data_IF_651213015556
#
_entry.id   IF_651213015556
#
_cell.length_a   1.000
_cell.length_b   1.000
_cell.length_c   1.000
_cell.angle_alpha   90.00
_cell.angle_beta   90.00
_cell.angle_gamma   90.00
#
_symmetry.space_group_name_H-M   'P 1'
#
loop_
_entity.id
_entity.type
_entity.pdbx_description
1 polymer ?
#
# COMPACT_ATOMS: atom_id res chain seq x y z
N UNK A 1 15.11 9.03 -9.15
CA UNK A 1 15.34 8.13 -7.83
C UNK A 1 14.46 8.91 -7.12
N UNK A 2 12.96 8.98 -7.10
CA UNK A 2 12.38 9.78 -5.85
C UNK A 2 12.01 8.99 -5.03
N UNK A 3 12.06 7.05 -5.10
CA UNK A 3 12.09 6.60 -3.59
C UNK A 3 12.89 5.98 -3.22
N UNK A 4 12.92 5.70 -1.93
CA UNK A 4 13.87 4.48 -1.67
C UNK A 4 14.12 3.36 -2.15
N UNK A 5 14.94 2.36 -2.85
CA UNK A 5 15.15 1.44 -2.94
C UNK A 5 15.15 0.19 -2.17
N UNK A 6 14.19 -0.72 -2.21
CA UNK A 6 14.32 -2.01 -1.37
C UNK A 6 15.43 -2.82 -1.84
N UNK A 7 16.21 -3.00 -0.70
CA UNK A 7 17.69 -3.57 -0.77
C UNK A 7 17.64 -5.12 -0.53
N UNK A 8 17.15 -5.70 -1.80
CA UNK A 8 16.61 -7.02 -2.02
C UNK A 8 17.41 -7.91 -1.33
N UNK A 9 18.87 -7.29 -1.63
CA UNK A 9 20.26 -8.68 -1.05
C UNK A 9 20.28 -8.83 0.53
N UNK A 10 20.43 -7.52 1.07
CA UNK A 10 19.96 -7.51 2.63
C UNK A 10 19.08 -8.02 2.85
N UNK A 11 17.43 -8.13 2.56
CA UNK A 11 16.64 -9.01 3.45
C UNK A 11 16.75 -10.28 2.80
N UNK A 12 17.15 -10.80 1.83
CA UNK A 12 17.84 -11.80 1.56
C UNK A 12 18.76 -12.84 2.46
N UNK A 13 19.21 -12.11 3.32
CA UNK A 13 20.29 -12.55 4.12
C UNK A 13 20.19 -12.42 5.80
N UNK A 14 18.74 -11.06 5.55
CA UNK A 14 18.05 -11.27 7.04
C UNK A 14 16.78 -11.90 6.88
N UNK A 15 16.14 -12.54 6.36
CA UNK A 15 15.34 -13.66 5.92
C UNK A 15 15.55 -14.87 5.59
N UNK A 16 16.64 -15.57 5.78
CA UNK A 16 17.31 -16.76 4.97
C UNK A 16 16.55 -17.92 5.14
N UNK A 17 15.88 -17.80 3.65
CA UNK A 17 14.76 -18.78 3.44
C UNK A 17 14.85 -20.40 4.04
N UNK A 18 15.71 -21.01 4.01
CA UNK A 18 16.11 -22.10 4.84
C UNK A 18 16.11 -21.89 6.07
N UNK A 19 16.75 -20.95 6.83
CA UNK A 19 16.49 -21.15 7.97
C UNK A 19 15.12 -20.55 9.10
N UNK A 20 14.04 -19.96 7.90
CA UNK A 20 12.64 -19.75 8.02
C UNK A 20 11.93 -20.89 7.89
N UNK A 21 12.54 -21.56 6.94
CA UNK A 21 11.57 -22.95 7.00
C UNK A 21 11.94 -23.87 8.04
N UNK A 22 13.11 -24.13 8.46
CA UNK A 22 13.29 -24.54 9.98
C UNK A 22 13.10 -23.46 10.88
N UNK A 23 12.53 -22.45 11.26
CA UNK A 23 11.90 -22.15 12.06
C UNK A 23 10.73 -22.00 12.17
N UNK A 24 9.61 -21.93 10.92
CA UNK A 24 8.31 -21.61 10.99
C UNK A 24 7.79 -22.95 9.72
N UNK A 25 7.65 -24.41 10.60
CA UNK A 25 7.77 -25.68 9.40
C UNK A 25 6.43 -25.59 9.27
N UNK A 26 5.74 -25.09 10.15
CA UNK A 26 4.17 -24.91 9.60
C UNK A 26 3.28 -24.01 9.43
N UNK A 27 4.31 -22.80 8.97
CA UNK A 27 4.03 -21.41 8.20
C UNK A 27 3.25 -21.69 6.67
N UNK A 28 2.53 -21.55 5.75
CA UNK A 28 1.63 -21.75 4.49
C UNK A 28 2.88 -21.67 3.79
N UNK A 29 3.80 -20.55 3.62
CA UNK A 29 4.38 -20.27 3.08
C UNK A 29 6.11 -21.06 2.93
N UNK A 30 6.35 -21.51 3.64
CA UNK A 30 7.37 -22.38 3.74
C UNK A 30 7.59 -23.73 2.53
N UNK A 31 6.31 -24.28 2.78
CA UNK A 31 6.14 -25.67 2.32
C UNK A 31 5.89 -25.72 1.50
N UNK A 32 4.60 -25.20 0.74
CA UNK A 32 3.37 -25.06 -0.38
C UNK A 32 3.93 -24.13 -1.40
N UNK A 33 4.13 -23.77 -2.59
CA UNK A 33 4.19 -23.01 -3.41
C UNK A 33 3.11 -21.90 -3.43
N UNK A 34 3.13 -20.80 -3.53
CA UNK A 34 1.68 -19.68 -3.24
C UNK A 34 0.64 -20.38 -4.16
N UNK A 35 0.61 -21.18 -4.82
CA UNK A 35 -0.20 -21.63 -5.75
C UNK A 35 -1.34 -22.79 -5.95
N UNK A 36 -1.08 -23.42 -4.77
CA UNK A 36 -1.82 -24.61 -4.28
C UNK A 36 -2.90 -24.53 -3.77
N UNK A 37 -3.49 -23.86 -3.18
CA UNK A 37 -4.15 -23.52 -1.95
C UNK A 37 -5.10 -22.47 -2.71
N UNK A 38 -6.71 -22.91 -2.69
CA UNK A 38 -7.64 -21.90 -3.08
C UNK A 38 -8.02 -20.78 -2.72
N UNK A 39 -7.33 -19.92 -1.67
CA UNK A 39 -7.33 -18.63 -0.79
C UNK A 39 -6.38 -17.89 -1.05
N UNK A 40 -7.00 -16.97 -2.10
CA UNK A 40 -5.62 -15.77 -2.50
C UNK A 40 -5.18 -15.09 -1.59
N UNK A 41 -5.29 -14.50 -0.57
CA UNK A 41 -5.49 -14.12 1.05
C UNK A 41 -4.36 -14.09 1.39
N UNK A 42 -3.66 -15.01 1.48
CA UNK A 42 -2.59 -15.31 2.05
C UNK A 42 -1.32 -15.02 1.67
N UNK A 43 -0.94 -14.40 0.32
CA UNK A 43 -0.10 -14.16 -0.38
C UNK A 43 0.35 -12.35 -0.35
N UNK A 44 -0.52 -11.32 0.66
CA UNK A 44 -0.06 -10.08 0.41
C UNK A 44 1.25 -9.73 0.73
N UNK A 45 1.78 -8.96 0.17
CA UNK A 45 3.11 -8.48 0.07
C UNK A 45 2.86 -6.93 1.30
N UNK A 46 3.01 -7.00 2.50
CA UNK A 46 2.67 -6.62 3.54
C UNK A 46 3.95 -6.03 4.59
N UNK A 47 5.12 -6.70 3.99
CA UNK A 47 6.77 -6.71 4.55
C UNK A 47 7.42 -7.29 4.52
N UNK A 48 8.71 -6.57 4.44
CA UNK A 48 10.25 -7.12 3.94
C UNK A 48 10.25 -9.08 3.39
N UNK A 49 9.58 -9.45 4.41
CA UNK A 49 9.99 -10.61 4.50
C UNK A 49 9.04 -11.45 3.50
N UNK A 50 7.61 -10.99 3.20
CA UNK A 50 6.52 -11.32 2.46
C UNK A 50 7.29 -11.38 1.30
N UNK A 51 7.90 -10.08 0.48
CA UNK A 51 8.68 -10.07 -0.76
C UNK A 51 9.53 -10.53 -0.77
N UNK A 52 10.73 -10.86 -0.01
CA UNK A 52 11.96 -11.95 0.26
C UNK A 52 11.48 -13.53 -0.34
N UNK A 53 10.59 -13.98 0.25
CA UNK A 53 9.81 -15.32 -0.12
C UNK A 53 9.14 -15.20 -1.45
N UNK A 54 8.77 -14.18 -1.94
CA UNK A 54 8.05 -14.25 -3.22
C UNK A 54 9.12 -14.32 -3.78
N UNK A 55 9.78 -13.32 -4.08
CA UNK A 55 11.47 -13.09 -5.22
C UNK A 55 11.78 -14.60 -4.95
N UNK A 56 12.07 -15.34 -3.76
CA UNK A 56 12.83 -16.73 -3.81
C UNK A 56 11.92 -17.52 -4.55
N UNK A 57 10.72 -17.73 -4.38
CA UNK A 57 9.61 -18.35 -5.15
C UNK A 57 10.13 -18.10 -6.92
N UNK A 58 9.91 -17.24 -7.02
CA UNK A 58 9.66 -16.41 -8.30
C UNK A 58 11.02 -17.51 -9.06
N UNK A 59 12.07 -17.00 -8.72
CA UNK A 59 13.17 -17.61 -8.68
C UNK A 59 13.43 -19.05 -8.96
N UNK A 60 13.10 -19.56 -8.34
CA UNK A 60 13.04 -21.28 -8.16
C UNK A 60 11.56 -21.51 -9.33
N UNK A 61 10.45 -21.52 -9.37
CA UNK A 61 9.96 -21.30 -10.68
C UNK A 61 10.14 -20.73 -11.95
N UNK A 62 10.62 -20.16 -12.33
CA UNK A 62 11.49 -19.36 -13.32
C UNK A 62 12.19 -20.67 -13.44
N UNK A 63 12.81 -21.58 -13.38
CA UNK A 63 13.26 -22.85 -13.56
C UNK A 63 12.35 -23.92 -14.85
N UNK A 64 11.26 -23.45 -14.04
CA UNK A 64 10.03 -24.58 -14.70
C UNK A 64 9.09 -23.76 -15.27
N UNK A 65 8.95 -22.44 -15.05
CA UNK A 65 7.79 -21.50 -16.25
C UNK A 65 8.82 -20.24 -16.84
N UNK A 66 7.68 -20.55 -18.07
CA UNK A 66 8.13 -19.59 -19.09
C UNK A 66 7.05 -19.04 -19.87
N UNK A 67 6.06 -18.49 -19.06
CA UNK A 67 4.71 -17.80 -19.34
C UNK A 67 5.40 -16.42 -19.42
N UNK A 68 4.60 -15.39 -19.90
CA UNK A 68 4.86 -13.92 -20.20
C UNK A 68 4.73 -13.52 -18.71
N UNK A 69 5.92 -12.20 -18.50
CA UNK A 69 5.92 -11.35 -17.54
C UNK A 69 6.11 -9.97 -17.63
N UNK A 70 5.65 -8.99 -16.84
CA UNK A 70 5.51 -7.61 -17.06
C UNK A 70 5.96 -7.30 -16.23
N UNK A 71 6.90 -6.16 -16.30
CA UNK A 71 7.56 -4.85 -15.02
C UNK A 71 6.73 -4.42 -14.43
N UNK A 72 6.98 -4.66 -12.89
CA UNK A 72 5.87 -3.68 -12.08
C UNK A 72 6.70 -3.44 -10.92
N UNK A 73 6.10 -2.18 -10.30
CA UNK A 73 6.63 -1.31 -8.91
C UNK A 73 6.32 -2.17 -8.15
N UNK A 74 6.88 -2.60 -6.81
CA UNK A 74 5.79 -2.66 -5.43
C UNK A 74 6.65 -2.45 -4.01
N UNK A 75 5.72 -1.87 -3.37
CA UNK A 75 6.19 -0.98 -2.52
C UNK A 75 6.10 -2.13 -0.89
N UNK A 76 6.91 -2.15 -0.36
CA UNK A 76 7.17 -2.45 1.03
C UNK A 76 7.31 -1.26 1.95
N UNK A 77 6.39 -1.26 3.14
CA UNK A 77 6.18 -0.30 3.49
C UNK A 77 7.29 0.51 4.53
N UNK A 78 7.38 1.64 4.98
CA UNK A 78 8.64 2.32 6.21
C UNK A 78 7.39 2.83 7.24
N UNK A 79 7.51 2.69 8.50
CA UNK A 79 6.70 3.15 9.16
C UNK A 79 7.36 4.90 9.43
N UNK A 80 6.16 5.77 9.88
CA UNK A 80 6.72 7.21 10.06
C UNK A 80 6.83 8.20 8.40
N UNK A 81 7.08 9.46 8.71
CA UNK A 81 6.81 10.63 7.41
C UNK A 81 8.15 10.27 7.15
N UNK A 82 8.03 10.42 5.56
CA UNK A 82 9.84 10.10 4.68
C UNK A 82 10.36 11.74 4.67
N UNK A 83 11.63 11.73 4.77
CA UNK A 83 12.47 12.79 4.39
C UNK A 83 12.10 13.13 3.05
N UNK A 84 11.35 13.00 2.24
CA UNK A 84 11.02 13.53 0.59
C UNK A 84 9.57 13.35 0.59
N UNK A 85 8.81 14.30 0.34
CA UNK A 85 7.19 14.66 0.58
C UNK A 85 6.59 13.79 -0.64
N UNK A 86 7.32 13.99 -1.75
CA UNK A 86 7.45 13.91 -3.77
C UNK A 86 6.67 12.09 -3.54
N UNK A 87 6.88 11.33 -2.18
CA UNK A 87 7.12 9.58 -2.44
C UNK A 87 5.92 9.24 -2.48
N UNK A 88 5.81 8.03 -2.83
CA UNK A 88 4.61 7.24 -2.49
C UNK A 88 4.51 7.07 -0.71
N UNK A 89 2.87 7.21 -0.58
CA UNK A 89 2.82 7.34 1.06
C UNK A 89 1.51 7.57 1.29
N UNK A 90 0.94 7.21 2.95
CA UNK A 90 0.00 7.27 3.45
C UNK A 90 -0.01 8.17 4.42
N UNK A 91 -0.47 9.03 4.71
CA UNK A 91 -1.31 9.99 5.84
C UNK A 91 0.26 10.90 6.05
N UNK A 92 0.09 11.75 6.94
CA UNK A 92 1.43 12.57 7.06
C UNK A 92 0.81 13.90 6.49
N UNK A 93 1.69 14.48 5.95
CA UNK A 93 1.58 15.94 5.14
C UNK A 93 1.87 15.55 3.49
N UNK A 94 1.04 16.04 2.82
CA UNK A 94 0.43 15.72 1.57
C UNK A 94 1.54 16.58 0.66
N UNK A 95 1.82 16.08 -0.63
CA UNK A 95 2.72 17.08 -1.38
C UNK A 95 1.86 17.51 -2.18
N UNK A 96 1.39 18.85 -1.70
CA UNK A 96 -0.24 19.31 -2.22
C UNK A 96 0.34 21.17 -2.31
N UNK A 97 0.17 21.67 -3.85
CA UNK A 97 0.55 22.89 -3.59
C UNK A 97 -0.31 24.06 -2.86
N UNK A 98 0.26 24.64 -2.05
CA UNK A 98 -0.74 26.02 -1.12
C UNK A 98 -1.16 27.10 -2.06
N UNK A 99 -1.51 27.01 -3.37
CA UNK A 99 -2.10 27.78 -4.24
C UNK A 99 -3.33 27.21 -4.40
N UNK A 100 -3.25 25.88 -4.37
CA UNK A 100 -4.54 25.08 -4.84
C UNK A 100 -5.77 25.13 -3.47
N UNK A 101 -6.96 25.63 -3.63
CA UNK A 101 -7.59 25.19 -2.22
C UNK A 101 -7.70 23.88 -1.60
N UNK A 102 -7.75 23.59 -1.09
CA UNK A 102 -7.85 22.19 -0.12
C UNK A 102 -9.34 22.11 -0.61
N UNK A 103 -9.63 21.11 -0.99
CA UNK A 103 -10.40 19.69 -1.55
C UNK A 103 -11.67 19.51 0.25
N UNK A 104 -12.91 19.70 -0.59
CA UNK A 104 -13.92 20.15 0.39
C UNK A 104 -15.21 18.81 -0.08
N UNK A 105 -15.71 18.27 0.84
CA UNK A 105 -16.95 17.41 0.71
C UNK A 105 -18.35 18.32 -0.09
N UNK A 106 -19.00 17.76 -0.46
CA UNK A 106 -20.56 18.86 -0.95
C UNK A 106 -21.41 19.28 0.41
N UNK A 107 -20.73 19.08 1.93
CA UNK A 107 -21.50 19.63 2.66
C UNK A 107 -20.22 20.85 3.37
N UNK A 108 -19.17 21.30 2.09
CA UNK A 108 -17.93 22.31 2.45
C UNK A 108 -17.18 22.23 3.67
N UNK A 109 -17.28 20.66 3.84
CA UNK A 109 -16.27 20.51 4.84
C UNK A 109 -14.97 19.76 4.32
N UNK A 110 -13.63 20.14 4.98
CA UNK A 110 -12.35 19.76 4.02
C UNK A 110 -12.52 18.07 3.89
N UNK A 111 -11.78 17.91 2.96
CA UNK A 111 -11.34 16.45 2.89
C UNK A 111 -10.15 16.09 3.13
N UNK A 112 -10.01 14.78 4.05
CA UNK A 112 -9.00 14.16 4.88
C UNK A 112 -7.74 13.75 3.85
N UNK A 113 -6.52 14.32 3.91
CA UNK A 113 -5.47 13.79 3.14
C UNK A 113 -5.13 11.93 3.43
N UNK A 114 -5.44 11.35 2.57
CA UNK A 114 -5.51 9.94 2.83
C UNK A 114 -4.11 9.32 2.59
N UNK A 115 -3.52 9.22 1.13
CA UNK A 115 -2.48 8.83 0.29
C UNK A 115 -2.28 9.50 -0.74
N UNK A 116 -1.35 9.31 -1.39
CA UNK A 116 -0.35 9.55 -2.26
C UNK A 116 0.12 8.62 -2.89
N UNK A 117 0.33 8.26 -4.07
CA UNK A 117 1.18 7.94 -5.11
C UNK A 117 1.71 8.35 -6.31
N UNK A 118 3.12 8.17 -6.37
CA UNK A 118 4.30 8.86 -6.89
C UNK A 118 4.52 8.25 -8.32
N UNK A 119 4.55 8.47 -9.58
CA UNK A 119 4.81 7.64 -10.04
C UNK A 119 6.22 7.83 -11.24
N UNK A 120 7.07 9.23 -10.56
CA UNK A 120 8.00 9.36 -11.05
C UNK A 120 8.94 8.47 -11.55
N UNK A 121 9.38 7.33 -10.61
CA UNK A 121 10.13 6.19 -10.70
C UNK A 121 9.58 5.29 -11.58
N UNK A 122 8.21 5.32 -12.07
CA UNK A 122 7.35 4.07 -12.94
C UNK A 122 6.45 4.24 -14.47
N UNK A 123 7.62 5.41 -14.79
CA UNK A 123 6.83 6.39 -15.77
C UNK A 123 7.14 5.09 -17.26
N UNK A 124 7.94 4.71 -17.31
CA UNK A 124 8.28 3.62 -18.11
C UNK A 124 7.19 2.38 -18.22
N UNK A 125 6.59 1.98 -17.34
CA UNK A 125 5.56 1.08 -17.11
C UNK A 125 3.67 1.80 -17.44
N UNK A 126 3.88 2.79 -16.78
CA UNK A 126 2.69 3.83 -16.59
C UNK A 126 2.25 4.12 -18.10
N UNK A 127 3.12 4.96 -18.64
CA UNK A 127 3.19 5.15 -20.16
C UNK A 127 2.33 7.04 -19.58
N UNK A 128 1.83 7.77 -20.25
CA UNK A 128 1.53 9.27 -20.73
C UNK A 128 0.53 8.77 -18.83
N UNK A 129 0.94 10.14 -18.17
CA UNK A 129 0.10 10.28 -17.18
C UNK A 129 -0.13 11.98 -16.96
N UNK A 130 -1.56 12.45 -16.20
CA UNK A 130 -1.80 13.84 -16.23
C UNK A 130 -0.93 14.58 -15.39
N UNK A 131 -0.25 14.01 -14.42
CA UNK A 131 0.47 14.74 -13.22
C UNK A 131 1.40 13.77 -13.10
N UNK A 132 2.83 13.99 -12.27
CA UNK A 132 3.77 12.79 -11.52
C UNK A 132 3.13 12.12 -10.12
N UNK A 133 2.53 12.79 -9.71
CA UNK A 133 1.50 12.49 -8.41
C UNK A 133 0.54 12.45 -8.04
N UNK A 134 -0.31 11.00 -8.34
CA UNK A 134 -1.78 11.10 -7.80
C UNK A 134 -2.13 11.36 -6.20
N UNK A 135 -2.48 12.85 -5.80
CA UNK A 135 -2.43 12.69 -4.54
C UNK A 135 -4.58 12.64 -4.24
N UNK A 136 -4.29 11.74 -3.14
CA UNK A 136 -5.97 11.15 -2.62
C UNK A 136 -6.65 11.60 -1.25
N UNK A 137 -7.74 12.28 -1.60
CA UNK A 137 -8.40 12.54 -0.38
C UNK A 137 -9.69 11.79 0.22
N UNK A 138 -9.67 11.83 1.19
CA UNK A 138 -10.99 10.89 1.81
C UNK A 138 -12.27 11.57 2.62
N UNK A 139 -13.61 11.76 1.86
CA UNK A 139 -14.24 11.96 2.88
C UNK A 139 -15.04 11.14 3.94
N UNK A 140 -14.64 11.75 5.55
CA UNK A 140 -14.93 10.92 6.28
C UNK A 140 -16.19 10.98 6.48
N UNK A 141 -17.30 11.48 6.40
CA UNK A 141 -18.44 11.63 6.33
C UNK A 141 -19.38 10.69 5.81
N UNK A 142 -18.55 9.51 4.36
CA UNK A 142 -18.96 8.51 3.68
C UNK A 142 -18.53 7.66 3.52
N UNK A 143 -16.96 7.60 4.26
CA UNK A 143 -16.22 6.58 4.19
C UNK A 143 -16.86 4.93 4.68
N UNK A 144 -17.31 4.91 5.79
CA UNK A 144 -17.95 3.90 6.71
C UNK A 144 -18.92 3.36 5.77
N UNK A 145 -19.95 4.68 5.61
CA UNK A 145 -21.25 4.18 4.77
C UNK A 145 -21.57 3.68 2.96
N UNK A 146 -20.32 4.74 2.39
CA UNK A 146 -21.02 4.01 1.06
C UNK A 146 -19.80 4.01 0.41
N UNK A 147 -18.80 3.50 0.83
CA UNK A 147 -17.93 3.10 0.21
C UNK A 147 -17.77 1.30 -0.56
N UNK A 148 -18.16 0.88 -0.54
CA UNK A 148 -19.01 -0.10 -1.38
C UNK A 148 -19.94 0.24 -2.55
N UNK A 149 -20.49 1.27 -2.07
CA UNK A 149 -21.55 1.73 -3.34
C UNK A 149 -21.03 1.97 -4.60
N UNK A 150 -21.62 1.60 -6.15
CA UNK A 150 -21.51 2.23 -7.40
C UNK A 150 -21.11 3.59 -7.20
N UNK A 151 -19.95 4.32 -7.93
CA UNK A 151 -20.15 5.15 -8.06
C UNK A 151 -19.99 6.61 -6.39
N UNK A 152 -19.27 5.60 -6.00
CA UNK A 152 -19.29 6.55 -4.40
C UNK A 152 -18.28 7.90 -4.50
N UNK A 153 -17.96 9.00 -3.75
CA UNK A 153 -17.71 9.78 -3.82
C UNK A 153 -16.82 10.35 -2.46
N UNK A 154 -16.47 8.88 -1.62
CA UNK A 154 -15.84 8.47 -0.54
C UNK A 154 -14.28 9.50 -1.06
N UNK A 155 -13.42 9.01 -2.27
CA UNK A 155 -12.38 9.68 -2.87
C UNK A 155 -12.55 10.54 -3.66
N UNK A 156 -11.53 11.56 -3.31
CA UNK A 156 -11.47 12.66 -4.14
C UNK A 156 -10.01 12.79 -4.94
N UNK A 157 -9.44 13.07 -6.03
CA UNK A 157 -8.09 12.87 -6.83
C UNK A 157 -8.09 14.09 -7.68
N UNK A 158 -6.25 14.17 -6.70
CA UNK A 158 -6.01 15.62 -7.39
C UNK A 158 -4.53 14.90 -8.22
N UNK A 159 -4.61 15.51 -8.98
CA UNK A 159 -3.63 15.20 -10.25
C UNK A 159 -2.25 16.36 -9.73
N UNK A 160 -0.82 16.33 -9.15
CA UNK A 160 0.15 17.20 -9.03
C UNK A 160 1.59 16.72 -9.68
N UNK A 161 2.28 17.32 -9.73
CA UNK A 161 3.39 17.54 -10.85
C UNK A 161 4.81 18.03 -9.47
N UNK A 162 5.02 17.27 -9.92
CA UNK A 162 7.15 17.85 -8.22
C UNK A 162 7.15 19.07 -9.41
N UNK A 163 7.67 20.13 -8.45
CA UNK A 163 7.72 20.89 -9.08
C UNK A 163 6.69 22.24 -8.83
N UNK A 164 5.78 21.61 -8.25
CA UNK A 164 4.20 22.51 -8.11
C UNK A 164 5.02 23.03 -6.77
N UNK A 165 5.57 24.11 -6.35
CA UNK A 165 5.70 25.41 -5.39
C UNK A 165 4.64 26.33 -5.37
N UNK A 166 4.61 27.22 -3.83
CA UNK A 166 5.23 26.42 -2.48
C UNK A 166 4.13 25.06 -2.35
N UNK A 167 4.47 24.33 -1.24
CA UNK A 167 3.68 23.59 -0.82
C UNK A 167 3.12 23.86 0.55
N UNK A 168 1.84 23.22 0.94
CA UNK A 168 0.92 23.54 2.24
C UNK A 168 1.64 23.17 3.15
N UNK A 169 1.59 23.67 4.43
CA UNK A 169 2.25 23.62 5.55
C UNK A 169 1.08 22.82 6.83
N UNK A 170 1.86 22.19 7.32
CA UNK A 170 1.32 21.52 8.56
C UNK A 170 -0.12 22.63 9.13
N UNK A 171 0.25 23.76 9.47
CA UNK A 171 -0.48 24.84 10.21
C UNK A 171 -1.78 25.01 8.47
N UNK A 172 -1.35 24.83 7.69
CA UNK A 172 -2.64 25.00 6.57
C UNK A 172 -3.32 23.96 6.47
N UNK A 173 -3.04 22.51 6.72
CA UNK A 173 -3.94 21.19 6.79
C UNK A 173 -4.79 21.52 7.73
N UNK A 174 -6.05 20.94 7.62
CA UNK A 174 -7.18 20.86 8.08
C UNK A 174 -6.44 19.91 9.67
N UNK A 175 -7.34 20.43 10.45
CA UNK A 175 -6.75 19.76 11.90
C UNK A 175 -7.07 18.53 12.09
N UNK A 176 -7.43 17.46 11.29
CA UNK A 176 -7.41 16.02 11.46
C UNK A 176 -6.89 15.65 12.54
N UNK A 177 -8.18 14.08 13.18
CA UNK A 177 -7.06 13.30 13.86
C UNK A 177 -7.07 12.21 12.64
N UNK A 178 -5.24 11.71 12.75
CA UNK A 178 -5.22 10.97 11.98
C UNK A 178 -5.95 9.69 11.85
N UNK A 179 -6.25 9.41 10.90
CA UNK A 179 -7.21 8.17 10.50
C UNK A 179 -5.98 6.85 11.02
N UNK A 180 -4.27 6.82 10.59
CA UNK A 180 -3.52 6.44 10.58
C UNK A 180 -2.25 7.04 10.67
N UNK A 181 -1.27 6.26 11.28
CA UNK A 181 0.05 6.63 11.19
C UNK A 181 0.78 6.54 10.15
N UNK A 182 1.44 8.12 9.58
CA UNK A 182 2.01 8.00 8.08
C UNK A 182 2.90 6.87 8.22
N UNK A 183 3.15 6.42 7.00
CA UNK A 183 3.96 5.25 6.63
C UNK A 183 4.18 5.88 5.05
N UNK A 184 5.31 5.19 4.11
CA UNK A 184 5.78 5.40 3.05
C UNK A 184 6.44 4.18 2.48
N UNK A 185 6.16 4.25 1.11
CA UNK A 185 6.97 2.57 0.33
C UNK A 185 8.36 3.01 0.30
N UNK A 186 8.82 1.88 -0.13
CA UNK A 186 10.31 1.56 -0.27
C UNK A 186 10.14 0.43 -1.85
N UNK A 187 10.33 1.14 -2.50
CA UNK A 187 9.78 0.86 -3.70
C UNK A 187 10.77 -0.65 -4.21
N UNK A 188 10.61 -1.72 -4.70
CA UNK A 188 11.34 -2.77 -5.79
C UNK A 188 10.98 -3.10 -7.31
N UNK A 189 11.62 -2.71 -7.99
CA UNK A 189 11.34 -3.20 -9.28
C UNK A 189 11.38 -4.86 -9.64
N UNK A 190 10.58 -5.15 -9.86
CA UNK A 190 9.72 -6.77 -10.42
C UNK A 190 9.13 -7.12 -11.21
N UNK A 191 9.31 -8.55 -12.22
CA UNK A 191 8.33 -8.45 -13.05
C UNK A 191 7.41 -9.66 -12.32
N UNK A 192 6.36 -9.15 -12.90
CA UNK A 192 4.86 -10.16 -12.22
C UNK A 192 4.81 -11.11 -14.07
N UNK A 193 4.09 -12.46 -13.69
CA UNK A 193 3.33 -13.41 -14.40
C UNK A 193 1.96 -13.01 -14.71
N UNK A 194 1.57 -13.10 -15.64
CA UNK A 194 0.10 -12.41 -16.27
C UNK A 194 -0.61 -13.86 -15.78
N UNK A 195 -0.28 -14.85 -15.54
CA UNK A 195 -1.62 -15.48 -14.92
C UNK A 195 -1.61 -15.35 -13.05
N UNK A 196 -0.96 -14.80 -12.72
CA UNK A 196 -0.75 -14.29 -11.13
C UNK A 196 -0.08 -13.26 -10.71
N UNK A 197 -1.39 -12.15 -10.77
CA UNK A 197 -1.23 -11.10 -10.01
C UNK A 197 -0.59 -11.14 -8.54
N UNK A 198 0.48 -10.26 -8.59
CA UNK A 198 1.37 -10.14 -6.93
C UNK A 198 0.27 -9.15 -6.09
N UNK A 199 -0.39 -9.51 -5.00
CA UNK A 199 -0.70 -8.80 -4.00
C UNK A 199 -0.12 -7.99 -3.15
N UNK A 200 -0.49 -6.94 -3.18
CA UNK A 200 0.00 -5.73 -2.37
C UNK A 200 0.27 -4.16 -3.55
N UNK A 201 0.61 -3.08 -2.64
CA UNK A 201 0.50 -2.08 -3.30
C UNK A 201 1.27 -1.77 -4.25
N UNK A 202 1.16 -1.61 -5.63
CA UNK A 202 1.89 -1.98 -6.87
C UNK A 202 1.29 -1.20 -8.31
N UNK A 203 2.52 -0.68 -8.64
CA UNK A 203 2.27 0.36 -9.57
C UNK A 203 2.44 -0.94 -10.81
N UNK A 204 1.43 -0.97 -12.30
CA UNK A 204 1.62 -1.74 -13.20
C UNK A 204 1.18 -2.97 -13.02
N UNK A 205 1.20 -3.57 -14.29
CA UNK A 205 0.47 -5.31 -14.08
C UNK A 205 -0.68 -5.44 -14.48
N UNK A 206 -1.29 -6.75 -13.36
CA UNK A 206 -2.38 -6.51 -13.59
C UNK A 206 -3.16 -7.01 -12.40
N UNK A 207 -4.48 -6.32 -12.17
CA UNK A 207 -5.33 -6.68 -10.62
C UNK A 207 -5.10 -7.83 -10.59
N UNK A 208 -4.69 -7.87 -9.24
CA UNK A 208 -4.84 -9.38 -8.12
C UNK A 208 -6.53 -9.06 -7.34
N UNK A 209 -7.34 -8.90 -8.14
CA UNK A 209 -8.70 -9.45 -7.28
C UNK A 209 -9.12 -10.38 -6.55
N UNK A 210 -9.67 -9.53 -5.28
CA UNK A 210 -9.77 -10.60 -4.17
C UNK A 210 -11.24 -11.53 -4.20
N UNK A 211 -12.02 -10.79 -4.93
CA UNK A 211 -13.26 -11.08 -5.03
C UNK A 211 -13.95 -11.98 -6.27
N UNK A 212 -14.16 -11.10 -7.36
CA UNK A 212 -14.45 -11.13 -8.67
C UNK A 212 -13.84 -10.08 -9.27
N UNK A 213 -13.78 -10.24 -10.87
CA UNK A 213 -12.86 -9.54 -12.06
C UNK A 213 -13.76 -8.80 -12.24
N UNK A 214 -13.70 -7.00 -11.77
CA UNK A 214 -14.46 -6.11 -12.94
C UNK A 214 -13.90 -5.47 -13.54
N UNK A 215 -14.73 -4.84 -14.76
CA UNK A 215 -14.40 -5.01 -16.12
C UNK A 215 -14.75 -2.88 -16.04
N UNK A 216 -13.78 -2.49 -15.06
CA UNK A 216 -13.36 -1.09 -15.60
C UNK A 216 -12.94 -0.27 -16.74
N UNK A 217 -13.34 0.90 -16.73
CA UNK A 217 -12.72 1.38 -18.46
C UNK A 217 -11.50 2.11 -18.21
N UNK A 218 -10.89 1.83 -19.37
CA UNK A 218 -9.26 1.94 -19.31
C UNK A 218 -8.28 0.72 -18.99
N UNK A 219 -6.82 1.09 -18.75
CA UNK A 219 -5.62 0.24 -18.44
C UNK A 219 -5.71 0.27 -16.85
N UNK A 220 -5.58 -0.84 -16.47
CA UNK A 220 -5.01 -0.92 -15.22
C UNK A 220 -3.94 -0.07 -14.74
N UNK A 221 -3.43 0.72 -13.51
CA UNK A 221 -3.08 1.67 -13.35
C UNK A 221 -1.40 1.48 -12.12
N UNK A 222 -2.14 1.17 -10.84
CA UNK A 222 -2.07 0.60 -9.55
C UNK A 222 -2.82 -0.04 -9.20
N UNK A 223 -2.74 -0.68 -8.08
CA UNK A 223 -3.57 -1.09 -6.77
C UNK A 223 -2.43 -0.79 -5.20
N UNK A 224 -3.36 -0.18 -4.53
CA UNK A 224 -3.63 0.18 -2.98
C UNK A 224 -3.82 -1.65 -2.02
N UNK A 225 -3.27 -2.30 -1.35
CA UNK A 225 -3.82 -2.88 -0.23
C UNK A 225 -3.55 -2.35 0.79
N UNK A 226 -4.03 -2.76 1.92
CA UNK A 226 -4.25 -2.76 3.16
C UNK A 226 -2.92 -2.85 3.68
N UNK A 227 -2.53 -2.06 4.55
CA UNK A 227 -1.21 -2.41 5.75
C UNK A 227 -1.61 -3.01 6.53
N UNK A 228 -1.20 -4.48 6.59
CA UNK A 228 -1.69 -5.32 7.63
C UNK A 228 -0.16 -5.80 7.92
N UNK A 229 0.88 -5.13 8.88
CA UNK A 229 1.85 -5.40 8.94
C UNK A 229 2.23 -6.88 10.08
N UNK A 230 2.28 -8.23 9.31
CA UNK A 230 2.34 -9.43 10.00
C UNK A 230 3.39 -9.12 11.25
N UNK A 231 2.72 -8.53 12.52
CA UNK A 231 3.49 -8.27 13.95
C UNK A 231 3.87 -10.00 14.36
N UNK A 232 4.17 -10.62 13.96
CA UNK A 232 4.71 -12.28 14.26
C UNK A 232 6.10 -12.36 13.55
N UNK A 233 6.00 -10.88 12.59
CA UNK A 233 7.60 -11.48 11.87
C UNK A 233 8.32 -10.12 11.93
N UNK A 234 9.86 -10.72 12.28
CA UNK A 234 10.98 -9.90 11.94
C UNK A 234 10.62 -8.75 11.02
N UNK A 235 10.94 -7.75 11.48
CA UNK A 235 10.41 -6.26 10.43
C UNK A 235 8.74 -6.18 9.82
N UNK A 236 8.07 -5.79 10.81
CA UNK A 236 6.53 -5.25 10.02
C UNK A 236 6.78 -4.06 9.04
N UNK A 237 7.85 -3.33 9.23
CA UNK A 237 8.02 -2.58 7.85
C UNK A 237 9.47 -2.29 8.11
N UNK A 238 9.96 -1.63 6.81
CA UNK A 238 11.71 -1.97 6.22
C UNK A 238 12.27 -1.10 7.29
N UNK A 239 12.09 -0.09 8.28
CA UNK A 239 12.99 1.10 8.99
C UNK A 239 12.63 0.04 10.52
N UNK A 240 11.26 -0.74 10.87
CA UNK A 240 11.50 -1.05 12.19
C UNK A 240 11.66 -2.15 12.65
N UNK A 241 12.76 -2.36 13.14
CA UNK A 241 13.23 -4.02 13.86
C UNK A 241 12.18 -4.58 14.51
N UNK A 242 11.59 -5.84 14.38
CA UNK A 242 10.71 -6.05 16.05
C UNK A 242 11.68 -5.83 17.09
N UNK A 243 11.19 -5.12 17.54
CA UNK A 243 11.37 -4.77 19.38
C UNK A 243 10.09 -5.36 19.76
N UNK A 244 10.03 -6.34 20.98
CA UNK A 244 9.07 -6.87 21.58
C UNK A 244 7.91 -5.60 21.75
N UNK A 245 6.91 -5.25 21.06
CA UNK A 245 5.86 -4.30 21.23
C UNK A 245 5.60 -3.82 22.38
N UNK A 246 5.50 -5.26 23.68
CA UNK A 246 5.35 -4.93 24.88
C UNK A 246 6.37 -4.57 25.92
N UNK A 247 6.34 -3.86 26.35
CA UNK A 247 5.10 -2.63 26.50
C UNK A 247 4.68 -0.97 25.85
N UNK A 248 4.16 -0.55 24.32
CA UNK A 248 4.21 0.66 24.13
C UNK A 248 3.35 1.16 25.42
N UNK A 249 3.89 2.26 25.90
CA UNK A 249 2.87 3.21 26.47
C UNK A 249 1.29 3.52 26.48
N UNK A 250 0.54 3.63 27.26
CA UNK A 250 -0.70 2.82 27.10
C UNK A 250 -1.22 4.15 26.74
N UNK A 251 -2.33 4.45 25.63
CA UNK A 251 -2.44 5.47 25.26
C UNK A 251 -3.44 6.23 26.64
N UNK A 252 -3.10 6.84 26.66
CA UNK A 252 -3.34 8.31 27.42
C UNK A 252 -5.12 7.98 27.57
N UNK A 253 -5.70 7.34 28.45
CA UNK A 253 -7.17 7.22 28.48
C UNK A 253 -7.47 5.98 28.72
N UNK A 254 -7.01 4.49 28.13
CA UNK A 254 -7.36 3.67 27.84
C UNK A 254 -6.33 2.30 28.54
N UNK A 255 -6.86 1.67 29.82
CA UNK A 255 -5.91 0.94 30.44
C UNK A 255 -5.75 -0.25 29.19
N UNK A 256 -4.95 -0.82 29.68
CA UNK A 256 -4.03 -1.92 28.98
C UNK A 256 -5.03 -3.40 29.13
N UNK A 257 -5.72 -3.34 30.04
CA UNK A 257 -7.22 -4.13 30.28
C UNK A 257 -8.16 -3.95 29.27
N UNK A 258 -8.40 -2.39 28.53
CA UNK A 258 -10.03 -2.61 27.70
C UNK A 258 -9.52 -2.35 26.32
N UNK A 259 -7.98 -2.97 25.88
CA UNK A 259 -7.55 -2.87 24.85
C UNK A 259 -8.05 -4.72 24.31
N UNK A 260 -9.31 -5.14 23.68
CA UNK A 260 -9.60 -6.20 23.12
C UNK A 260 -8.27 -6.91 22.35
N UNK A 261 -7.52 -6.26 21.75
CA UNK A 261 -6.74 -6.80 20.63
C UNK A 261 -5.31 -5.88 20.35
N UNK A 262 -4.13 -6.94 20.30
CA UNK A 262 -3.18 -6.19 20.02
C UNK A 262 -3.14 -5.48 18.95
N UNK A 263 -3.78 -5.31 18.14
CA UNK A 263 -4.12 -4.32 16.51
C UNK A 263 -4.89 -2.76 17.37
N UNK A 264 -5.08 -2.61 18.83
CA UNK A 264 -5.34 -1.40 19.37
C UNK A 264 -4.11 -0.76 19.43
N UNK A 265 -2.92 -1.59 19.74
CA UNK A 265 -1.94 -0.91 20.18
C UNK A 265 -0.84 0.03 19.35
N UNK A 266 -1.01 -0.50 17.71
CA UNK A 266 -0.21 -0.24 16.67
C UNK A 266 -0.31 1.37 16.31
N UNK A 267 -1.67 1.71 16.23
CA UNK A 267 -2.87 2.61 15.90
C UNK A 267 -2.52 2.12 14.79
N UNK A 268 -4.04 1.83 14.66
CA UNK A 268 -4.76 1.23 13.27
C UNK A 268 -3.97 1.08 11.76
N UNK A 269 -3.54 0.17 12.29
CA UNK A 269 -3.25 -0.67 10.72
C UNK A 269 -4.15 -0.20 9.41
N UNK A 270 -3.93 0.28 8.57
CA UNK A 270 -4.77 0.65 7.96
C UNK A 270 -5.45 -0.88 6.73
N UNK A 271 -6.87 -0.54 7.38
CA UNK A 271 -7.76 -1.61 6.86
C UNK A 271 -8.77 -1.41 5.61
N UNK A 272 -8.93 -1.89 4.18
CA UNK A 272 -10.17 -1.38 4.05
C UNK A 272 -11.18 -2.59 3.96
N UNK A 273 -12.06 -2.14 4.98
CA UNK A 273 -12.80 -2.90 5.67
C UNK A 273 -11.94 -4.03 6.25
N UNK A 274 -12.71 -5.69 5.49
CA UNK A 274 -11.83 -6.84 6.44
C UNK A 274 -10.13 -7.74 5.52
N UNK A 275 -9.35 -6.57 5.40
CA UNK A 275 -8.11 -6.36 4.84
C UNK A 275 -8.28 -6.37 2.97
N UNK A 276 -9.26 -5.52 2.72
CA UNK A 276 -9.24 -5.28 1.36
C UNK A 276 -8.27 -4.49 0.32
N UNK A 277 -8.85 -4.51 -0.87
CA UNK A 277 -7.35 -3.70 -1.99
C UNK A 277 -8.84 -2.62 -2.25
N UNK A 278 -8.04 -1.85 -2.94
CA UNK A 278 -8.58 -0.20 -4.26
C UNK A 278 -7.25 -0.57 -5.35
N UNK A 279 -8.04 -0.76 -6.48
CA UNK A 279 -8.02 -0.93 -8.03
C UNK A 279 -7.99 0.34 -8.61
N UNK A 280 -7.11 0.80 -9.40
CA UNK A 280 -7.45 1.74 -10.12
C UNK A 280 -6.75 1.89 -11.67
N UNK A 281 -7.79 2.17 -12.20
CA UNK A 281 -7.91 2.45 -13.72
C UNK A 281 -7.51 4.21 -14.55
N UNK A 282 -7.03 3.73 -15.55
CA UNK A 282 -7.18 5.31 -16.19
C UNK A 282 -7.16 5.33 -17.22
N UNK A 283 -8.28 6.19 -18.20
CA UNK A 283 -9.20 6.46 -19.33
C UNK A 283 -9.15 7.69 -19.90
N UNK A 284 -8.25 7.97 -20.99
CA UNK A 284 -8.15 9.26 -21.03
C UNK A 284 -8.07 10.50 -20.20
N UNK A 285 -6.99 10.17 -19.03
CA UNK A 285 -6.93 11.03 -18.15
C UNK A 285 -8.11 10.94 -16.76
N UNK A 286 -9.32 9.88 -17.00
CA UNK A 286 -9.78 10.26 -15.79
C UNK A 286 -9.57 8.79 -15.49
N UNK A 287 -9.86 8.46 -13.95
CA UNK A 287 -9.77 8.17 -13.17
C UNK A 287 -10.93 6.58 -12.58
N UNK A 288 -10.95 5.40 -12.61
CA UNK A 288 -11.87 4.62 -12.30
C UNK A 288 -11.16 3.99 -11.33
N UNK A 289 -12.37 3.60 -10.71
CA UNK A 289 -11.63 2.44 -9.03
C UNK A 289 -12.46 1.94 -8.35
N UNK A 290 -12.21 0.85 -7.41
CA UNK A 290 -12.84 -0.05 -7.14
C UNK A 290 -12.38 -0.47 -6.15
N UNK A 291 -13.06 -0.52 -5.18
CA UNK A 291 -12.52 -1.35 -3.39
C UNK A 291 -13.13 -2.93 -3.22
N UNK A 292 -12.25 -4.12 -3.21
CA UNK A 292 -12.71 -4.88 -2.69
C UNK A 292 -12.37 -5.32 -1.50
N UNK A 293 -13.26 -6.09 -0.40
CA UNK A 293 -12.38 -6.43 1.13
C UNK A 293 -12.96 -7.87 1.13
N UNK A 294 -12.17 -8.59 1.70
CA UNK A 294 -12.54 -10.41 1.60
C UNK A 294 -13.29 -10.56 2.65
#
# INVERSE_FOLDING_TARGET
MIHQVFDLDYWSQVFPVDRFKDLFPDYPYVNTPPYVNEIAIDWEIVSPFHLVMNEHWKHQQSIHRQGPSVPIDIFVWGYGEPDKREVTKMGGLPYFPAARPWPQSDSNKPLEFFAQICFKDSLDICGPLPGDILVIFMNPERFEDEIFEEGCTAFHFEWVSIGDFPLVSYHETPGFDPLFLPCYGVIHRTNEFLDEPMAGTKIGGNSSWIQYEVSLPGRFLFQMNSITPELSLPYPFVNTPFINFFPYPEPKGKTSREANSPWEYIGHPMYWGDLGQIYFFLDDNKLSWELQSG
#
